data_IF_256156447234
#
_entry.id   IF_256156447234
#
_cell.length_a   1.000
_cell.length_b   1.000
_cell.length_c   1.000
_cell.angle_alpha   90.00
_cell.angle_beta   90.00
_cell.angle_gamma   90.00
#
_symmetry.space_group_name_H-M   'P 1'
#
loop_
_entity.id
_entity.type
_entity.pdbx_description
1 polymer ?
#
# COMPACT_ATOMS: atom_id res chain seq x y z
N UNK A 1 -7.77 24.58 -1.82
CA UNK A 1 -9.11 24.66 -1.26
C UNK A 1 -8.64 26.07 0.13
N UNK A 2 -7.50 26.04 0.26
CA UNK A 2 -6.81 27.63 1.07
C UNK A 2 -6.78 28.82 -0.02
N UNK A 3 -6.83 28.61 -0.72
CA UNK A 3 -6.79 29.55 -1.97
C UNK A 3 -8.27 30.36 -2.16
N UNK A 4 -8.93 29.48 -1.67
CA UNK A 4 -10.23 29.43 -2.58
C UNK A 4 -10.88 30.02 -1.40
N UNK A 5 -10.76 29.69 0.16
CA UNK A 5 -11.57 29.59 1.11
C UNK A 5 -12.77 28.65 1.31
N UNK A 6 -12.78 27.47 0.57
CA UNK A 6 -13.69 26.78 0.72
C UNK A 6 -13.76 25.63 1.29
N UNK A 7 -14.73 25.60 2.48
CA UNK A 7 -14.63 24.11 2.97
C UNK A 7 -14.08 23.09 2.61
N UNK A 8 -13.65 22.22 3.46
CA UNK A 8 -13.21 20.90 2.94
C UNK A 8 -12.96 19.73 4.05
N UNK A 9 -12.98 19.04 3.42
CA UNK A 9 -13.04 17.36 4.16
C UNK A 9 -12.43 16.25 3.65
N UNK A 10 -11.80 15.93 4.66
CA UNK A 10 -11.01 14.80 4.01
C UNK A 10 -11.59 12.84 4.97
N UNK A 11 -11.65 12.29 3.78
CA UNK A 11 -12.29 10.93 4.24
C UNK A 11 -10.67 10.19 4.07
N UNK A 12 -10.60 9.86 5.63
CA UNK A 12 -8.92 9.15 5.15
C UNK A 12 -9.55 7.85 6.46
N UNK A 13 -9.22 6.12 5.90
CA UNK A 13 -9.01 4.87 6.51
C UNK A 13 -8.45 5.48 7.55
N UNK A 14 -8.23 4.69 8.83
CA UNK A 14 -7.54 4.13 9.76
C UNK A 14 -5.85 3.98 9.16
N UNK A 15 -4.57 4.25 9.72
CA UNK A 15 -3.78 3.38 9.29
C UNK A 15 -3.95 2.05 10.15
N UNK A 16 -3.05 1.08 9.11
CA UNK A 16 -2.67 -0.13 9.90
C UNK A 16 -2.18 0.04 10.92
N UNK A 17 -1.90 -0.21 12.11
CA UNK A 17 -1.14 -0.20 13.48
C UNK A 17 0.14 -1.84 13.50
N UNK A 18 0.91 -1.34 13.52
CA UNK A 18 2.02 -2.28 13.90
C UNK A 18 1.60 -2.91 14.86
N UNK A 19 1.12 -4.91 14.63
CA UNK A 19 1.29 -5.39 16.18
C UNK A 19 2.34 -6.48 16.40
N UNK A 20 2.29 -7.28 17.26
CA UNK A 20 3.65 -8.03 17.70
C UNK A 20 3.30 -9.20 16.86
N UNK A 21 4.46 -9.71 16.39
CA UNK A 21 5.03 -10.40 15.41
C UNK A 21 5.55 -9.22 13.92
N UNK A 22 5.07 -8.31 13.68
CA UNK A 22 5.26 -8.08 12.49
C UNK A 22 6.55 -7.16 12.24
N UNK A 23 6.89 -7.48 11.22
CA UNK A 23 8.67 -6.80 10.94
C UNK A 23 8.46 -5.67 10.35
N UNK A 24 8.24 -4.78 10.29
CA UNK A 24 8.19 -3.90 9.51
C UNK A 24 9.02 -2.78 9.70
N UNK A 25 9.76 -2.10 8.24
CA UNK A 25 10.65 -1.46 8.29
C UNK A 25 9.99 -0.48 7.49
N UNK A 26 9.96 0.91 8.56
CA UNK A 26 9.10 2.01 8.05
C UNK A 26 9.81 2.68 7.16
N UNK A 27 9.77 3.73 5.64
CA UNK A 27 10.08 4.25 5.20
C UNK A 27 9.29 5.47 4.42
N UNK A 28 9.91 6.81 4.13
CA UNK A 28 9.17 7.51 4.11
C UNK A 28 8.50 7.84 2.67
N UNK A 29 9.25 7.56 1.37
CA UNK A 29 8.93 7.15 0.26
C UNK A 29 9.05 5.88 -0.42
N UNK A 30 8.90 6.13 -1.76
CA UNK A 30 9.02 4.91 -2.57
C UNK A 30 10.10 4.96 -3.16
N UNK A 31 11.34 5.76 -2.94
CA UNK A 31 12.61 5.87 -3.30
C UNK A 31 13.48 5.05 -2.30
N UNK A 32 12.86 5.46 -1.12
CA UNK A 32 13.63 4.63 -0.14
C UNK A 32 13.40 3.94 -0.14
N UNK A 33 11.90 2.78 0.22
CA UNK A 33 11.77 1.39 -0.25
C UNK A 33 12.84 1.16 -1.31
N UNK A 34 12.67 1.62 -2.30
CA UNK A 34 13.52 0.68 -3.40
C UNK A 34 14.83 0.58 -2.93
N UNK A 35 15.47 1.23 -2.23
CA UNK A 35 17.03 1.74 -1.78
C UNK A 35 17.08 0.55 -0.87
N UNK A 36 16.14 0.09 0.16
CA UNK A 36 16.19 -1.21 1.07
C UNK A 36 15.81 -2.56 0.59
N UNK A 37 15.07 -2.16 -0.72
CA UNK A 37 14.75 -3.64 -1.49
C UNK A 37 16.45 -4.68 -1.67
N UNK A 38 16.95 -3.78 -2.41
CA UNK A 38 18.22 -4.27 -3.20
C UNK A 38 19.45 -4.96 -2.23
N UNK A 39 18.86 -4.59 -1.03
CA UNK A 39 20.03 -5.14 0.20
C UNK A 39 19.44 -6.24 1.19
N UNK A 40 17.97 -6.62 0.78
CA UNK A 40 17.69 -7.25 1.83
C UNK A 40 16.82 -8.58 1.12
N UNK A 41 16.93 -9.09 -0.24
CA UNK A 41 15.86 -9.74 -0.62
C UNK A 41 16.19 -10.36 -1.75
N UNK A 42 15.83 -11.57 -1.72
CA UNK A 42 15.91 -12.61 -3.21
C UNK A 42 14.50 -12.42 -4.03
N UNK A 43 13.14 -12.29 -3.17
CA UNK A 43 12.01 -12.43 -3.91
C UNK A 43 11.05 -11.09 -3.34
N UNK A 44 10.73 -10.32 -4.02
CA UNK A 44 9.65 -8.89 -3.18
C UNK A 44 8.65 -9.37 -3.76
N UNK A 45 7.28 -8.85 -3.26
CA UNK A 45 6.83 -9.02 -3.39
C UNK A 45 6.02 -7.06 -3.27
N UNK A 46 5.93 -6.72 -4.37
CA UNK A 46 5.36 -5.13 -4.44
C UNK A 46 3.91 -4.48 -4.68
N UNK A 47 3.40 -4.19 -4.06
CA UNK A 47 2.06 -4.22 -3.47
C UNK A 47 1.48 -2.41 -3.58
N UNK A 48 2.40 -1.79 -4.20
CA UNK A 48 1.83 -0.08 -4.30
C UNK A 48 0.96 0.22 -5.29
N UNK A 49 0.66 -0.40 -6.27
CA UNK A 49 -0.14 -0.31 -7.44
C UNK A 49 0.74 0.48 -8.67
N UNK A 50 0.04 0.50 -9.74
CA UNK A 50 0.68 0.48 -11.39
C UNK A 50 1.70 1.91 -11.30
N UNK A 51 0.74 3.05 -10.62
CA UNK A 51 1.83 4.74 -10.71
C UNK A 51 2.81 4.74 -10.15
N UNK A 52 3.49 3.68 -9.23
CA UNK A 52 4.60 3.30 -9.08
C UNK A 52 5.82 2.70 -9.64
N UNK A 53 5.03 1.57 -10.02
CA UNK A 53 5.55 0.62 -10.51
C UNK A 53 7.46 1.17 -11.03
N UNK A 54 7.24 2.24 -11.91
CA UNK A 54 8.56 2.88 -13.06
C UNK A 54 9.45 3.05 -11.54
N UNK A 55 9.35 3.64 -10.29
CA UNK A 55 10.44 3.90 -9.74
C UNK A 55 11.24 2.50 -9.33
N UNK A 56 10.84 1.14 -9.24
CA UNK A 56 11.40 -0.14 -9.20
C UNK A 56 12.41 -0.84 -10.23
N UNK A 57 12.08 0.20 -11.33
CA UNK A 57 13.37 -0.31 -12.76
C UNK A 57 14.92 -0.70 -11.97
N UNK A 58 15.24 0.50 -11.56
CA UNK A 58 16.43 0.16 -10.83
C UNK A 58 16.92 -1.26 -10.09
N UNK A 59 16.10 -2.09 -9.60
CA UNK A 59 16.01 -3.16 -8.77
C UNK A 59 16.23 -4.41 -10.27
N UNK A 60 17.33 -4.60 -10.16
CA UNK A 60 17.92 -6.27 -11.14
C UNK A 60 18.33 -7.05 -10.30
N UNK A 61 18.77 -7.54 -9.09
CA UNK A 61 19.33 -8.20 -8.65
C UNK A 61 18.46 -9.05 -7.96
N UNK A 62 16.86 -8.71 -7.08
CA UNK A 62 15.58 -9.42 -6.42
C UNK A 62 14.69 -9.70 -7.68
N UNK A 63 14.25 -10.56 -7.52
CA UNK A 63 13.02 -11.66 -8.11
C UNK A 63 11.88 -10.30 -7.73
N UNK A 64 10.83 -9.61 -8.50
CA UNK A 64 10.06 -8.42 -8.64
C UNK A 64 8.84 -9.09 -9.34
N UNK A 65 7.63 -9.39 -8.08
CA UNK A 65 6.29 -10.08 -8.41
C UNK A 65 5.51 -8.66 -7.90
N UNK A 66 4.97 -7.65 -8.67
CA UNK A 66 3.97 -6.84 -9.18
C UNK A 66 2.77 -6.61 -8.89
N UNK A 67 2.00 -6.63 -7.79
CA UNK A 67 0.00 -7.18 -7.45
C UNK A 67 -0.04 -6.19 -8.34
N UNK A 68 -1.18 -6.16 -9.21
CA UNK A 68 -1.98 -5.18 -10.23
C UNK A 68 -3.68 -5.93 -9.82
N UNK A 69 -4.24 -4.96 -10.08
CA UNK A 69 -5.76 -5.19 -10.29
C UNK A 69 -6.58 -5.76 -11.77
N UNK A 70 -5.67 -5.63 -12.49
CA UNK A 70 -5.76 -5.34 -13.92
C UNK A 70 -4.50 -5.55 -14.45
N UNK A 71 -4.74 -6.51 -15.63
CA UNK A 71 -3.25 -6.83 -16.51
C UNK A 71 -3.29 -5.05 -17.16
N UNK A 72 -1.89 -4.52 -17.76
CA UNK A 72 -1.17 -3.43 -17.77
C UNK A 72 -1.63 -3.49 -19.15
N UNK A 73 -2.27 -2.26 -19.95
CA UNK A 73 -2.38 -1.27 -21.10
C UNK A 73 -0.81 -2.05 -22.07
N UNK A 74 -0.03 -1.48 -20.91
CA UNK A 74 1.47 -1.58 -21.78
C UNK A 74 2.34 -2.16 -21.03
N UNK A 75 3.71 -2.92 -21.56
CA UNK A 75 5.06 -3.34 -20.84
C UNK A 75 5.27 -2.65 -19.64
N UNK A 76 5.73 -2.84 -18.65
CA UNK A 76 6.00 -2.37 -17.23
C UNK A 76 7.36 -2.23 -17.36
N UNK A 77 8.03 -1.06 -17.13
CA UNK A 77 9.54 -0.63 -16.94
C UNK A 77 10.20 -0.82 -16.37
N UNK A 78 9.87 -2.07 -15.76
CA UNK A 78 11.03 -3.28 -15.33
C UNK A 78 11.16 -4.54 -15.90
N UNK A 79 12.60 -4.85 -15.72
CA UNK A 79 12.94 -6.33 -16.40
C UNK A 79 12.79 -7.41 -15.52
N UNK A 80 12.33 -8.67 -16.05
CA UNK A 80 12.25 -9.87 -15.30
C UNK A 80 10.75 -9.99 -14.51
N UNK A 81 10.11 -8.57 -14.19
CA UNK A 81 9.21 -8.73 -13.01
C UNK A 81 8.23 -9.71 -13.65
N UNK A 82 7.56 -9.90 -12.51
CA UNK A 82 6.17 -10.94 -13.07
C UNK A 82 4.78 -10.36 -12.17
N UNK A 83 4.45 -10.53 -13.03
CA UNK A 83 2.70 -9.53 -12.44
C UNK A 83 1.55 -10.61 -12.17
N UNK A 84 1.18 -10.28 -11.01
CA UNK A 84 0.28 -11.15 -9.88
C UNK A 84 -1.17 -10.32 -10.43
N UNK A 85 -2.19 -10.42 -10.97
CA UNK A 85 -3.34 -9.68 -10.90
C UNK A 85 -4.09 -10.67 -9.92
N UNK A 86 -5.09 -9.29 -9.33
CA UNK A 86 -5.86 -9.83 -7.59
C UNK A 86 -6.58 -8.55 -7.60
N UNK A 87 -7.76 -8.71 -7.42
CA UNK A 87 -9.15 -7.83 -6.85
C UNK A 87 -9.03 -8.26 -5.49
N UNK A 88 -9.52 -7.04 -4.83
CA UNK A 88 -9.94 -7.37 -3.02
C UNK A 88 -11.41 -7.63 -3.07
N UNK A 89 -11.76 -8.36 -2.83
CA UNK A 89 -10.82 -8.00 -0.78
C UNK A 89 -10.24 -9.55 -0.82
N UNK A 90 -9.03 -9.70 -0.64
CA UNK A 90 -8.29 -10.51 0.01
C UNK A 90 -8.49 -11.56 0.92
N UNK A 91 -8.12 -12.89 0.90
CA UNK A 91 -8.05 -13.61 1.99
C UNK A 91 -6.50 -14.20 2.62
N UNK A 92 -6.90 -13.90 3.98
CA UNK A 92 -5.48 -14.37 4.63
C UNK A 92 -4.51 -15.94 3.79
N UNK A 93 -5.21 -16.72 4.02
CA UNK A 93 -5.23 -18.08 3.82
C UNK A 93 -4.50 -18.38 2.26
N UNK A 94 -5.61 -17.35 1.33
CA UNK A 94 -4.43 -17.67 -0.59
C UNK A 94 -3.80 -16.88 -0.51
N UNK A 95 -3.36 -15.46 0.40
CA UNK A 95 -2.24 -14.89 0.22
C UNK A 95 -0.77 -15.89 0.92
N UNK A 96 -0.99 -16.22 2.05
CA UNK A 96 -0.13 -17.54 2.76
C UNK A 96 0.29 -18.19 1.17
N UNK A 97 -0.61 -19.15 0.78
CA UNK A 97 -0.64 -19.88 0.11
C UNK A 97 0.62 -19.37 -1.88
N UNK A 98 -0.22 -18.02 -1.93
CA UNK A 98 0.36 -17.26 -2.61
C UNK A 98 2.19 -17.49 -2.26
N UNK A 99 2.07 -16.44 -1.40
CA UNK A 99 3.86 -15.87 -0.77
C UNK A 99 4.71 -17.45 -0.70
N UNK A 100 4.29 -18.51 0.05
CA UNK A 100 5.00 -20.03 -0.42
C UNK A 100 5.57 -20.20 -1.10
N UNK A 101 3.89 -19.88 -2.44
CA UNK A 101 4.21 -20.43 -3.97
C UNK A 101 5.47 -19.72 -5.15
N UNK A 102 5.49 -18.89 -4.20
CA UNK A 102 6.38 -17.41 -5.03
C UNK A 102 7.60 -17.46 -4.13
N UNK A 103 8.03 -17.91 -3.64
CA UNK A 103 8.93 -17.88 -1.94
C UNK A 103 9.25 -16.28 -1.96
N UNK A 104 8.18 -15.66 -1.58
CA UNK A 104 8.38 -13.95 -1.05
C UNK A 104 8.91 -13.96 -0.02
N UNK A 105 10.13 -13.47 0.47
CA UNK A 105 10.42 -13.14 1.39
C UNK A 105 10.86 -11.62 2.58
N UNK A 106 10.22 -10.39 1.13
CA UNK A 106 9.96 -9.50 1.23
C UNK A 106 8.85 -9.16 0.46
N UNK A 107 7.82 -7.76 1.79
CA UNK A 107 7.03 -6.66 0.91
C UNK A 107 7.21 -5.73 0.52
N UNK A 108 6.96 -4.77 -0.35
CA UNK A 108 6.82 -3.15 -0.38
C UNK A 108 5.02 -3.34 0.13
N UNK A 109 4.84 -2.42 1.26
CA UNK A 109 3.59 -1.97 0.80
C UNK A 109 3.14 -0.23 1.40
N UNK A 110 2.12 0.12 0.59
CA UNK A 110 1.53 1.54 1.48
C UNK A 110 1.18 1.48 2.49
N UNK A 111 1.11 1.85 3.73
CA UNK A 111 -0.27 1.96 4.77
C UNK A 111 -1.46 2.58 4.73
N UNK A 112 -1.77 2.00 3.68
CA UNK A 112 -3.18 2.27 2.59
C UNK A 112 -4.59 2.00 3.90
N UNK A 113 -4.19 1.43 5.25
CA UNK A 113 -5.15 0.92 6.11
C UNK A 113 -6.47 0.09 5.47
N UNK A 114 -7.73 0.33 6.50
CA UNK A 114 -9.12 -0.78 6.04
C UNK A 114 -8.51 -1.99 6.18
N UNK A 115 -10.03 -2.89 6.06
CA UNK A 115 -9.68 -4.25 5.85
C UNK A 115 -10.01 -4.62 4.59
N UNK A 116 -9.92 -4.31 3.37
CA UNK A 116 -10.04 -4.82 1.76
C UNK A 116 -8.71 -5.84 1.59
N UNK A 117 -7.53 -5.02 1.97
CA UNK A 117 -6.42 -5.30 1.84
C UNK A 117 -5.38 -5.83 2.77
N UNK A 118 -5.65 -5.91 4.40
CA UNK A 118 -5.20 -6.22 5.83
C UNK A 118 -5.00 -8.00 5.33
N UNK A 119 -5.64 -8.58 4.82
CA UNK A 119 -5.10 -10.08 4.41
C UNK A 119 -3.79 -10.11 3.93
N UNK A 120 -3.25 -9.32 3.23
CA UNK A 120 -1.65 -9.25 2.24
C UNK A 120 -0.77 -9.03 3.60
N UNK A 121 -1.11 -8.03 5.02
CA UNK A 121 -0.12 -7.96 5.97
C UNK A 121 -0.32 -8.59 7.03
N UNK A 122 -1.76 -9.69 7.35
CA UNK A 122 -1.56 -10.78 8.07
C UNK A 122 -1.15 -12.03 7.69
N UNK A 123 -0.99 -11.88 6.02
CA UNK A 123 -0.02 -13.56 5.91
C UNK A 123 1.38 -13.11 5.84
N UNK A 124 1.80 -11.97 5.83
CA UNK A 124 3.50 -11.61 5.64
C UNK A 124 3.47 -11.60 7.20
N UNK A 125 2.75 -11.23 8.36
CA UNK A 125 2.94 -11.53 9.39
C UNK A 125 3.18 -13.40 10.14
N UNK A 126 2.42 -14.01 9.37
CA UNK A 126 1.99 -15.55 9.80
C UNK A 126 3.25 -16.18 9.30
N UNK A 127 3.62 -15.32 8.13
CA UNK A 127 4.92 -16.38 7.68
C UNK A 127 6.63 -15.53 7.97
N UNK A 128 6.58 -14.23 8.85
CA UNK A 128 7.49 -13.93 8.96
C UNK A 128 8.50 -12.89 8.25
N UNK A 129 7.76 -13.22 7.02
CA UNK A 129 8.15 -11.98 5.96
C UNK A 129 8.00 -10.18 6.77
N UNK A 130 9.40 -9.84 6.10
CA UNK A 130 9.64 -8.41 6.47
C UNK A 130 9.00 -7.92 5.28
N UNK A 131 7.91 -6.26 5.97
CA UNK A 131 7.53 -5.70 4.88
C UNK A 131 7.86 -4.20 5.40
N UNK A 132 8.30 -3.73 4.12
CA UNK A 132 8.72 -2.42 3.89
C UNK A 132 7.29 -1.40 3.63
N UNK A 133 6.99 -0.78 4.78
CA UNK A 133 6.00 0.07 4.95
C UNK A 133 6.33 1.49 4.49
N UNK A 134 5.45 2.21 3.42
CA UNK A 134 5.51 3.32 3.17
C UNK A 134 4.66 3.69 3.54
N UNK A 135 5.17 5.43 4.34
CA UNK A 135 4.39 5.79 5.38
C UNK A 135 3.56 6.68 4.88
N UNK A 136 2.39 7.26 5.01
CA UNK A 136 1.38 8.20 4.25
C UNK A 136 2.05 9.44 4.42
N UNK A 137 2.31 10.55 3.45
CA UNK A 137 2.27 11.67 3.56
C UNK A 137 1.97 12.56 4.41
N UNK A 138 3.00 13.29 5.05
CA UNK A 138 2.22 14.55 5.68
C UNK A 138 0.92 14.94 5.20
N UNK A 139 -0.13 15.17 6.60
CA UNK A 139 -1.92 15.69 5.50
C UNK A 139 -1.58 17.32 5.74
N UNK A 140 -2.66 17.86 4.68
CA UNK A 140 -2.67 19.12 5.13
C UNK A 140 -3.10 19.22 6.53
N UNK A 141 -3.57 20.15 6.59
CA UNK A 141 -4.63 21.04 8.15
C UNK A 141 -5.92 20.59 7.71
N UNK A 142 -6.81 20.01 7.55
CA UNK A 142 -8.19 20.10 7.31
C UNK A 142 -8.78 19.17 8.80
N UNK A 143 -10.13 19.11 8.88
CA UNK A 143 -10.95 18.03 9.24
C UNK A 143 -11.00 17.24 8.65
N UNK A 144 -10.81 15.94 9.33
CA UNK A 144 -10.67 14.41 9.14
C UNK A 144 -11.88 13.77 9.49
N UNK A 145 -12.07 12.62 8.97
CA UNK A 145 -12.94 11.77 9.29
C UNK A 145 -12.61 10.27 8.43
N UNK A 146 -13.07 9.57 9.18
CA UNK A 146 -12.64 7.99 8.96
C UNK A 146 -13.96 7.15 8.17
N UNK A 147 -15.33 7.53 8.44
CA UNK A 147 -16.24 6.45 8.03
C UNK A 147 -17.09 8.26 7.46
N UNK A 148 -17.99 7.27 6.19
CA UNK A 148 -18.98 7.79 5.05
C UNK A 148 -19.84 8.67 5.90
N UNK A 149 -20.41 8.31 7.19
CA UNK A 149 -22.06 9.14 7.68
C UNK A 149 -21.14 10.31 8.57
N UNK A 150 -19.90 10.21 9.08
CA UNK A 150 -19.63 11.71 9.62
C UNK A 150 -18.88 12.09 8.39
N UNK A 151 -18.65 11.94 7.37
CA UNK A 151 -18.42 12.68 6.07
C UNK A 151 -19.62 13.41 5.74
N UNK A 152 -20.49 13.19 6.01
CA UNK A 152 -21.91 12.99 5.03
C UNK A 152 -22.57 14.04 6.21
N UNK A 153 -22.41 13.94 7.69
CA UNK A 153 -23.04 15.36 8.18
C UNK A 153 -22.34 16.19 8.48
N UNK A 154 -21.17 16.03 8.17
CA UNK A 154 -20.21 17.80 8.42
C UNK A 154 -20.59 18.31 6.72
N UNK A 155 -20.79 17.76 5.63
CA UNK A 155 -20.99 17.96 4.18
C UNK A 155 -22.37 19.26 4.56
N UNK A 156 -23.59 17.96 4.80
CA UNK A 156 -24.33 19.10 5.65
C UNK A 156 -25.00 20.19 6.30
N UNK A 157 -23.91 20.31 7.72
CA UNK A 157 -24.10 20.99 8.70
C UNK A 157 -23.42 22.00 7.49
N UNK A 158 -22.25 21.94 7.13
CA UNK A 158 -21.30 23.42 6.26
C UNK A 158 -22.03 23.52 4.66
N UNK A 159 -23.55 23.29 4.28
CA UNK A 159 -24.04 23.53 3.39
C UNK A 159 -25.21 24.04 3.99
N UNK A 160 -25.67 24.21 5.06
CA UNK A 160 -26.78 24.58 5.95
C UNK A 160 -26.17 25.92 6.59
N UNK A 161 -25.29 26.24 7.05
CA UNK A 161 -24.67 27.06 7.26
C UNK A 161 -24.08 28.30 6.22
N UNK A 162 -24.00 27.68 4.74
CA UNK A 162 -24.38 28.69 3.78
C UNK A 162 -24.96 29.42 3.27
#
# INVERSE_FOLDING_TARGET
>A
AHATDTPHIMLSRPPWQKEDNDRWVHVSDINEAVHEISRRSDACLVTTGINDVAAFTPIITTKLFVRLIETPKNALPIQDAEIIIGTPPYKKDDEIALYRLLGIDLMVSKNAGGDGTVAKIQAARALGIEVIMIDRPAMPECVTVSGIEDAFKYTQKTLSLS
#
